data_IF_724298665510
#
_entry.id   IF_724298665510
#
_cell.length_a   1.000
_cell.length_b   1.000
_cell.length_c   1.000
_cell.angle_alpha   90.00
_cell.angle_beta   90.00
_cell.angle_gamma   90.00
#
_symmetry.space_group_name_H-M   'P 1'
#
loop_
_entity.id
_entity.type
_entity.pdbx_description
1 polymer ?
#
# COMPACT_ATOMS: atom_id res chain seq x y z
N UNK A 1 5.80 -10.91 14.15
CA UNK A 1 6.32 -11.79 13.31
C UNK A 1 5.65 -10.77 11.86
N UNK A 2 6.40 -10.09 11.16
CA UNK A 2 6.35 -8.91 10.33
C UNK A 2 5.52 -9.77 9.06
N UNK A 3 4.50 -8.64 8.59
CA UNK A 3 3.78 -9.75 7.20
C UNK A 3 4.73 -8.77 6.19
N UNK A 4 4.87 -9.67 5.13
CA UNK A 4 5.13 -8.86 3.54
C UNK A 4 3.86 -8.22 2.78
N UNK A 5 4.13 -7.42 2.80
CA UNK A 5 2.93 -6.78 1.50
C UNK A 5 3.42 -5.91 0.91
N UNK A 6 2.66 -5.71 -0.30
CA UNK A 6 2.90 -5.18 -1.52
C UNK A 6 3.27 -3.83 -1.57
N UNK A 7 4.22 -2.80 -1.89
CA UNK A 7 4.44 -1.47 -2.28
C UNK A 7 4.31 -1.09 -3.78
N UNK A 8 4.01 0.32 -3.44
CA UNK A 8 3.30 0.76 -4.70
C UNK A 8 4.14 2.47 -4.35
N UNK A 9 5.11 2.62 -5.23
CA UNK A 9 6.03 4.22 -4.99
C UNK A 9 4.88 4.90 -5.95
N UNK A 10 4.14 6.12 -4.73
CA UNK A 10 3.86 7.62 -5.90
C UNK A 10 4.17 8.78 -5.69
N UNK A 11 4.19 9.48 -6.48
CA UNK A 11 4.50 10.67 -6.36
C UNK A 11 3.84 11.74 -5.97
N UNK A 12 3.35 11.35 -4.55
CA UNK A 12 2.23 11.88 -3.60
C UNK A 12 2.33 11.10 -2.81
N UNK A 13 1.53 12.24 -1.42
CA UNK A 13 1.93 11.90 -0.12
C UNK A 13 0.62 11.16 0.13
N UNK A 14 0.50 9.75 0.50
CA UNK A 14 -1.17 9.93 0.92
C UNK A 14 -1.28 10.04 2.83
N UNK A 15 -2.30 10.28 3.17
CA UNK A 15 -2.75 10.48 4.86
C UNK A 15 -3.46 9.69 5.38
N UNK A 16 -3.51 8.82 6.29
CA UNK A 16 -4.60 8.04 7.27
C UNK A 16 -5.63 8.97 6.76
N UNK A 17 -6.38 7.73 6.99
CA UNK A 17 -8.15 8.67 6.26
C UNK A 17 -8.55 8.89 5.39
N UNK A 18 -7.73 9.68 4.56
CA UNK A 18 -7.79 10.08 3.53
C UNK A 18 -8.11 9.27 1.87
N UNK A 19 -8.90 9.01 1.04
CA UNK A 19 -9.25 8.45 0.21
C UNK A 19 -8.72 9.22 -1.29
N UNK A 20 -8.02 8.61 -2.19
CA UNK A 20 -7.50 9.01 -3.24
C UNK A 20 -8.17 8.12 -4.89
N UNK A 21 -8.20 8.88 -5.50
CA UNK A 21 -8.49 8.12 -7.00
C UNK A 21 -6.89 8.11 -7.48
N UNK A 22 -6.72 6.65 -8.16
CA UNK A 22 -5.39 6.56 -9.04
C UNK A 22 -5.74 5.93 -10.01
N UNK A 23 -5.09 6.18 -11.22
CA UNK A 23 -5.16 5.69 -12.50
C UNK A 23 -4.11 4.53 -12.48
N UNK A 24 -4.19 3.00 -12.55
CA UNK A 24 -3.21 2.09 -13.23
C UNK A 24 -2.94 1.96 -14.24
N UNK A 25 -2.11 2.00 -14.64
CA UNK A 25 -1.91 1.69 -15.69
C UNK A 25 -0.56 0.82 -16.31
N UNK A 26 0.25 0.77 -15.65
CA UNK A 26 1.46 -0.22 -15.62
C UNK A 26 0.72 -1.82 -15.66
N UNK A 27 1.87 -2.82 -16.79
CA UNK A 27 1.49 -4.07 -16.47
C UNK A 27 1.57 -4.63 -14.32
N UNK A 28 2.76 -4.55 -14.21
CA UNK A 28 2.96 -5.18 -12.50
C UNK A 28 2.27 -4.46 -11.68
N UNK A 29 1.32 -3.22 -11.36
CA UNK A 29 0.79 -2.42 -10.95
C UNK A 29 -1.00 -2.90 -11.00
N UNK A 30 -1.23 -3.40 -12.08
CA UNK A 30 -2.56 -4.01 -12.37
C UNK A 30 -2.96 -5.51 -11.79
N UNK A 31 -1.24 -6.02 -11.99
CA UNK A 31 -1.45 -7.14 -11.48
C UNK A 31 -0.94 -7.23 -9.74
N UNK A 32 -0.77 -6.43 -9.42
CA UNK A 32 -0.78 -5.92 -7.84
C UNK A 32 -2.42 -5.79 -7.75
N UNK A 33 -2.81 -4.63 -8.39
CA UNK A 33 -4.30 -4.53 -7.57
C UNK A 33 -5.28 -5.86 -8.07
N UNK A 34 -5.25 -6.25 -8.96
CA UNK A 34 -5.79 -7.58 -8.52
C UNK A 34 -5.77 -8.36 -7.79
N UNK A 35 -4.68 -8.34 -7.58
CA UNK A 35 -4.12 -9.49 -6.10
C UNK A 35 -4.84 -9.01 -4.81
N UNK A 36 -4.66 -7.98 -4.45
CA UNK A 36 -5.04 -7.46 -3.33
C UNK A 36 -6.66 -7.29 -3.84
N UNK A 37 -6.90 -6.44 -4.27
CA UNK A 37 -8.98 -6.86 -4.51
C UNK A 37 -9.26 -8.00 -4.11
N UNK A 38 -8.86 -9.09 -4.94
CA UNK A 38 -9.25 -10.25 -4.96
C UNK A 38 -8.97 -10.88 -3.66
N UNK A 39 -7.87 -10.57 -2.94
CA UNK A 39 -7.98 -11.42 -1.58
C UNK A 39 -8.17 -10.42 -0.33
N UNK A 40 -8.61 -9.37 -0.30
CA UNK A 40 -8.64 -8.23 0.56
C UNK A 40 -7.54 -7.91 1.62
N UNK A 41 -6.24 -8.29 0.74
CA UNK A 41 -5.17 -7.97 1.41
C UNK A 41 -5.11 -6.30 0.98
N UNK A 42 -3.81 -6.03 2.32
CA UNK A 42 -3.49 -4.57 2.60
C UNK A 42 -2.71 -4.63 1.23
N UNK A 43 -1.97 -3.23 0.98
CA UNK A 43 -0.35 -2.88 0.02
C UNK A 43 -0.22 -1.35 0.99
N UNK A 44 0.95 -0.96 0.43
CA UNK A 44 1.63 0.12 0.57
C UNK A 44 1.95 0.94 0.01
N UNK A 45 1.57 2.19 0.22
CA UNK A 45 2.16 3.52 -0.32
C UNK A 45 2.97 4.23 0.01
N UNK A 46 4.00 4.43 -0.64
CA UNK A 46 5.08 4.91 -0.52
C UNK A 46 5.51 6.16 -1.29
N UNK A 47 6.18 7.68 -0.54
CA UNK A 47 5.88 8.76 -1.82
C UNK A 47 7.45 8.38 -2.29
N UNK A 48 7.64 9.27 -3.56
CA UNK A 48 8.45 9.06 -4.35
C UNK A 48 8.63 10.91 -4.69
N UNK A 49 9.70 11.21 -4.11
CA UNK A 49 10.25 12.75 -3.82
C UNK A 49 11.97 12.80 -4.15
N UNK A 50 11.64 13.58 -5.19
CA UNK A 50 13.09 13.93 -6.30
C UNK A 50 13.93 12.63 -6.59
N UNK A 51 12.85 12.22 -7.78
CA UNK A 51 13.54 10.27 -7.73
C UNK A 51 13.64 9.56 -5.87
N UNK A 52 13.99 9.69 -5.31
CA UNK A 52 14.35 8.78 -4.32
C UNK A 52 12.42 8.37 -3.58
N UNK A 53 13.09 6.56 -3.23
CA UNK A 53 11.45 6.34 -2.72
C UNK A 53 11.28 6.54 -1.28
N UNK A 54 10.66 7.26 -0.64
CA UNK A 54 10.75 6.62 1.22
C UNK A 54 10.76 5.83 1.72
N UNK A 55 11.33 5.82 2.88
CA UNK A 55 11.15 4.54 3.65
C UNK A 55 9.61 4.70 4.64
N UNK A 56 9.11 5.93 4.71
CA UNK A 56 7.33 5.60 4.99
C UNK A 56 6.46 5.56 4.11
N UNK A 57 5.62 5.27 4.21
CA UNK A 57 4.28 5.13 3.79
C UNK A 57 2.93 5.05 4.30
N UNK A 58 1.86 4.71 3.60
CA UNK A 58 0.87 4.86 4.14
C UNK A 58 0.12 3.10 3.70
N UNK A 59 -0.83 2.21 5.03
CA UNK A 59 -1.36 1.24 4.62
C UNK A 59 -2.77 1.49 4.10
N UNK A 60 -2.74 0.66 2.64
CA UNK A 60 -3.78 1.32 2.23
C UNK A 60 -5.08 -0.25 1.62
N UNK A 61 -6.17 0.72 1.30
CA UNK A 61 -6.60 -0.88 0.54
C UNK A 61 -7.45 -0.51 -0.26
N UNK A 62 -8.03 -1.36 -1.73
CA UNK A 62 -8.90 -0.88 -2.58
C UNK A 62 -10.06 -0.42 -2.15
N UNK A 63 -10.68 0.44 -2.34
CA UNK A 63 -12.07 0.52 -1.59
C UNK A 63 -12.83 0.15 -2.80
N UNK A 64 -12.66 0.75 -4.05
CA UNK A 64 -13.45 0.25 -5.65
C UNK A 64 -13.04 0.63 -6.53
N UNK A 65 -13.16 -0.47 -7.52
CA UNK A 65 -12.61 -0.24 -8.98
C UNK A 65 -13.79 0.73 -9.74
N UNK A 66 -13.13 1.91 -10.11
CA UNK A 66 -14.69 3.04 -10.33
C UNK A 66 -14.84 2.45 -12.01
N UNK A 67 -13.48 2.02 -12.80
CA UNK A 67 -13.96 2.01 -14.33
C UNK A 67 -12.29 1.10 -14.29
N UNK A 68 -13.21 -0.02 -15.70
CA UNK A 68 -11.70 -0.37 -16.21
C UNK A 68 -11.77 -0.53 -17.33
N UNK A 69 -10.71 -0.56 -18.31
CA UNK A 69 -10.46 -0.31 -19.53
C UNK A 69 -10.08 -1.25 -20.11
N UNK A 70 -9.94 -1.19 -21.63
CA UNK A 70 -9.74 -2.37 -22.59
C UNK A 70 -8.19 -3.15 -22.41
N UNK A 71 -7.60 -2.60 -22.10
CA UNK A 71 -6.29 -3.21 -21.63
C UNK A 71 -6.00 -3.23 -20.06
N UNK A 72 -6.92 -3.89 -19.55
CA UNK A 72 -7.05 -3.48 -17.89
C UNK A 72 -6.35 -2.63 -17.05
N UNK A 73 -6.41 -1.47 -17.56
CA UNK A 73 -6.12 -0.30 -16.99
C UNK A 73 -7.06 0.05 -16.14
N UNK A 74 -7.30 0.22 -14.79
CA UNK A 74 -8.22 1.12 -13.95
C UNK A 74 -7.94 2.07 -13.74
N UNK A 75 -9.71 2.44 -12.59
CA UNK A 75 -9.61 4.02 -12.08
C UNK A 75 -10.06 3.15 -11.02
N UNK A 76 -9.15 3.63 -9.54
CA UNK A 76 -9.36 2.68 -8.20
C UNK A 76 -9.47 3.84 -7.35
N UNK A 77 -10.39 3.89 -6.08
CA UNK A 77 -10.00 4.06 -5.05
C UNK A 77 -10.03 3.61 -4.28
N UNK A 78 -8.42 4.26 -3.12
CA UNK A 78 -7.67 3.95 -2.21
C UNK A 78 -8.50 4.70 -1.31
N UNK A 79 -8.07 3.93 -0.12
CA UNK A 79 -8.59 4.45 1.56
C UNK A 79 -7.04 4.39 2.41
N UNK A 80 -6.31 5.67 2.83
CA UNK A 80 -5.38 5.16 3.75
C UNK A 80 -5.67 5.45 5.12
N UNK A 81 -4.99 4.29 6.21
CA UNK A 81 -5.15 4.10 7.38
C UNK A 81 -3.62 3.98 8.30
N UNK A 82 -2.91 3.78 8.01
CA UNK A 82 -1.56 4.03 8.95
C UNK A 82 -0.93 4.09 8.70
N UNK A 83 0.44 4.69 9.18
CA UNK A 83 1.73 4.96 8.42
C UNK A 83 2.59 3.81 8.96
N UNK A 84 3.57 3.72 8.20
CA UNK A 84 4.69 2.47 7.96
C UNK A 84 5.94 3.02 7.70
N UNK A 85 6.88 1.81 8.69
CA UNK A 85 8.19 2.21 7.65
C UNK A 85 8.35 0.60 6.90
N UNK A 86 8.71 0.85 5.74
CA UNK A 86 9.32 -0.20 5.14
C UNK A 86 10.51 -0.85 5.74
N UNK A 87 10.92 -2.06 5.58
CA UNK A 87 11.98 -2.83 5.98
C UNK A 87 12.34 -4.43 5.08
N UNK A 88 13.51 -4.62 4.61
CA UNK A 88 14.18 -5.20 3.55
C UNK A 88 12.87 -5.27 2.11
N UNK A 89 13.13 -4.14 1.38
CA UNK A 89 12.23 -4.58 0.63
C UNK A 89 12.57 -5.12 -0.59
N UNK A 90 11.81 -6.19 -1.40
CA UNK A 90 11.93 -6.82 -2.69
C UNK A 90 11.47 -6.44 -3.64
N UNK A 91 12.06 -7.05 -5.00
CA UNK A 91 11.25 -6.92 -6.01
C UNK A 91 10.70 -8.16 -6.42
N UNK A 92 9.06 -8.58 -6.56
CA UNK A 92 8.49 -10.10 -6.44
C UNK A 92 8.54 -10.37 -7.70
N UNK A 93 8.40 -11.15 -8.81
CA UNK A 93 8.64 -11.82 -9.30
C UNK A 93 7.98 -11.23 -11.10
N UNK A 94 6.68 -10.63 -10.28
CA UNK A 94 5.53 -10.05 -11.65
C UNK A 94 6.23 -8.51 -11.17
N UNK A 95 7.25 -7.98 -11.02
CA UNK A 95 7.73 -6.65 -10.89
C UNK A 95 7.33 -5.83 -10.02
N UNK A 96 6.58 -6.01 -9.14
CA UNK A 96 6.46 -4.91 -8.09
C UNK A 96 7.32 -4.89 -7.01
N UNK A 97 7.31 -4.08 -5.80
CA UNK A 97 7.98 -4.84 -4.87
C UNK A 97 7.02 -4.77 -3.59
N UNK A 98 7.64 -5.74 -2.95
CA UNK A 98 7.33 -6.24 -1.67
C UNK A 98 7.92 -6.24 -0.27
N UNK A 99 7.25 -5.49 0.71
CA UNK A 99 8.25 -5.09 2.00
C UNK A 99 7.55 -5.45 3.30
N UNK A 100 8.41 -6.15 4.02
CA UNK A 100 8.15 -6.04 5.45
C UNK A 100 8.07 -4.59 5.87
N UNK A 101 6.86 -4.73 6.86
CA UNK A 101 6.78 -2.96 7.63
C UNK A 101 6.56 -3.00 8.98
N UNK A 102 6.76 -2.38 9.51
CA UNK A 102 6.63 -1.85 11.11
C UNK A 102 6.03 -0.44 11.15
N UNK A 103 5.16 -0.36 12.13
CA UNK A 103 4.35 1.06 12.43
C UNK A 103 5.28 2.20 12.61
N UNK A 104 4.98 3.31 12.06
CA UNK A 104 5.43 4.27 12.08
C UNK A 104 5.28 5.00 13.47
N UNK A 105 6.19 5.83 14.20
CA UNK A 105 5.69 6.27 15.50
C UNK A 105 6.43 7.51 15.50
N UNK A 106 5.79 8.88 15.80
CA UNK A 106 6.07 10.08 15.96
C UNK A 106 6.51 9.81 17.97
N UNK A 107 6.12 9.49 18.21
CA UNK A 107 6.50 9.41 19.70
C UNK A 107 6.25 7.89 20.12
N UNK A 108 6.74 6.89 19.69
CA UNK A 108 7.05 5.63 20.07
C UNK A 108 5.59 4.79 20.98
N UNK A 109 4.67 5.45 20.61
CA UNK A 109 3.48 5.17 21.61
C UNK A 109 3.47 3.12 21.55
N UNK A 110 3.05 2.96 22.48
CA UNK A 110 2.82 1.66 22.42
C UNK A 110 1.05 1.02 21.71
N UNK A 111 -0.01 2.22 22.26
CA UNK A 111 -0.78 1.85 21.42
C UNK A 111 -0.77 2.13 19.84
N UNK A 112 -0.04 2.59 19.29
CA UNK A 112 -0.01 2.72 17.92
C UNK A 112 0.12 1.61 17.21
N UNK A 113 1.20 0.89 17.87
CA UNK A 113 1.62 -0.50 17.68
C UNK A 113 0.58 -1.12 17.67
N UNK A 114 -0.29 -1.76 18.64
CA UNK A 114 -1.21 -2.21 18.90
C UNK A 114 -2.36 -2.32 17.78
N UNK A 115 -2.45 -1.03 17.10
CA UNK A 115 -3.35 -0.70 16.10
C UNK A 115 -2.82 -1.15 15.29
N UNK A 116 -1.75 -0.26 14.27
CA UNK A 116 -1.01 -0.65 13.49
C UNK A 116 -1.39 -2.41 13.11
N UNK A 117 -0.96 -3.89 14.30
CA UNK A 117 -1.01 -4.68 14.19
C UNK A 117 -2.59 -5.29 14.26
N UNK A 118 -3.68 -4.40 14.53
CA UNK A 118 -5.17 -4.75 14.27
C UNK A 118 -5.22 -4.72 12.98
N UNK A 119 -4.90 -3.35 12.25
CA UNK A 119 -5.43 -2.99 10.81
C UNK A 119 -4.65 -4.38 9.98
N UNK A 120 -3.34 -4.52 10.10
CA UNK A 120 -2.90 -5.55 9.52
C UNK A 120 -3.62 -6.82 9.20
N UNK A 121 -4.03 -7.45 10.39
CA UNK A 121 -4.74 -8.46 10.98
C UNK A 121 -6.24 -8.17 9.96
N UNK A 122 -6.74 -7.11 10.37
CA UNK A 122 -8.13 -7.14 9.52
C UNK A 122 -8.17 -7.27 8.02
N UNK A 123 -7.45 -7.41 7.20
CA UNK A 123 -7.30 -7.38 6.08
C UNK A 123 -6.02 -7.67 4.94
N UNK A 124 -5.44 -8.69 6.20
CA UNK A 124 -4.43 -9.88 5.90
C UNK A 124 -5.31 -11.31 5.57
N UNK A 125 -6.41 -11.34 5.75
CA UNK A 125 -7.18 -12.57 5.28
C UNK A 125 -7.55 -13.27 3.88
#
# INVERSE_FOLDING_TARGET
MNSLIPIFPLELVLFPESIYLLHIFEERYKKMINRVYTTGEVFGIVSVINSRISKIGCICKVEKIVRTYNKGEMDIYVKGYERFNTINSLINRDGYFESEVEPYFDNKSRDSEIIFEVVLSRFAE
#
